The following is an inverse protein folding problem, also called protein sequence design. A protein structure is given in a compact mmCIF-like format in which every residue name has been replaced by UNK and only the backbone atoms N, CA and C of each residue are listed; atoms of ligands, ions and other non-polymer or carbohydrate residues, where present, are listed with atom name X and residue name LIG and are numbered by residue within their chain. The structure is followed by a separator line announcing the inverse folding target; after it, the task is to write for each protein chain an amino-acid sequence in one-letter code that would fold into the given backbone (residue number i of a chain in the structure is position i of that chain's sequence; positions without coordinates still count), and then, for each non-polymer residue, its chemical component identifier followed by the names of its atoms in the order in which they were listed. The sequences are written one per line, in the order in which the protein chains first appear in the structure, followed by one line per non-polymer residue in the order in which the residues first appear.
data_IF_496152553367
#
_entry.id   IF_496152553367
#
_cell.length_a   1.000
_cell.length_b   1.000
_cell.length_c   1.000
_cell.angle_alpha   90.00
_cell.angle_beta   90.00
_cell.angle_gamma   90.00
#
_symmetry.space_group_name_H-M   'P 1'
#
loop_
_entity.id
_entity.type
_entity.pdbx_description
1 polymer ?
#
# COMPACT_ATOMS: atom_id res chain seq x y z
N UNK A 1 13.50 32.57 81.16
CA UNK A 1 14.41 32.30 80.42
C UNK A 1 14.25 31.56 79.59
N UNK A 2 14.85 31.95 77.65
CA UNK A 2 14.91 30.56 77.24
C UNK A 2 13.68 29.99 77.01
N UNK A 3 13.07 29.98 75.51
CA UNK A 3 14.17 30.52 73.87
C UNK A 3 12.76 30.17 72.98
N UNK A 4 12.83 30.74 71.59
CA UNK A 4 12.27 31.36 70.55
C UNK A 4 11.45 30.53 69.87
N UNK A 5 10.52 31.10 69.09
CA UNK A 5 10.12 31.25 68.06
C UNK A 5 9.29 30.04 67.55
N UNK A 6 8.08 29.73 66.44
CA UNK A 6 7.59 29.49 65.41
C UNK A 6 6.77 30.59 64.70
N UNK A 7 6.99 30.85 63.46
CA UNK A 7 6.13 31.06 62.40
C UNK A 7 5.02 30.09 62.05
N UNK A 8 3.85 30.15 61.21
CA UNK A 8 3.94 31.38 59.58
C UNK A 8 2.25 30.75 59.76
N UNK A 9 1.51 31.37 59.12
CA UNK A 9 0.44 31.04 57.86
C UNK A 9 -0.94 32.20 57.53
N UNK A 10 0.10 33.24 56.58
CA UNK A 10 -0.70 33.90 55.79
C UNK A 10 -1.79 33.26 55.06
N UNK A 11 -2.81 33.68 54.83
CA UNK A 11 -3.37 32.81 54.22
C UNK A 11 -3.36 33.29 52.25
N UNK A 12 -2.88 32.33 51.69
CA UNK A 12 -2.38 32.26 50.42
C UNK A 12 -3.45 32.88 49.59
N UNK A 13 -4.86 32.69 49.59
CA UNK A 13 -6.32 33.10 48.77
C UNK A 13 -6.87 34.68 48.79
N UNK A 14 -5.62 35.59 48.99
CA UNK A 14 -6.47 36.84 49.48
C UNK A 14 -5.73 37.92 47.82
N UNK A 15 -6.05 37.45 46.62
CA UNK A 15 -5.90 38.37 45.39
C UNK A 15 -7.11 39.39 45.30
N UNK A 16 -6.11 40.39 44.58
CA UNK A 16 -7.73 41.35 44.86
C UNK A 16 -8.39 41.78 43.37
N UNK A 17 -9.26 42.61 43.58
CA UNK A 17 -10.17 42.78 42.88
C UNK A 17 -9.35 43.53 41.43
N UNK A 18 -10.12 43.39 39.85
CA UNK A 18 -9.86 44.20 39.05
C UNK A 18 -9.28 42.97 37.75
N UNK A 19 -9.42 43.06 36.72
CA UNK A 19 -9.17 42.47 35.36
C UNK A 19 -10.97 42.34 34.45
N UNK A 20 -10.62 43.44 33.86
CA UNK A 20 -11.65 43.87 32.80
C UNK A 20 -11.20 43.23 31.59
N UNK A 21 -11.91 41.80 31.34
CA UNK A 21 -11.50 40.91 30.05
C UNK A 21 -12.75 40.87 29.54
N UNK A 22 -12.97 40.67 28.29
CA UNK A 22 -14.52 40.60 27.60
C UNK A 22 -14.75 39.36 27.61
N UNK A 23 -15.85 38.50 28.38
CA UNK A 23 -16.20 37.25 28.59
C UNK A 23 -16.68 36.59 26.98
N UNK A 24 -15.71 36.61 26.16
CA UNK A 24 -16.09 35.75 25.25
C UNK A 24 -17.06 35.02 25.15
N UNK A 25 -18.50 35.37 24.57
CA UNK A 25 -19.54 34.15 25.11
C UNK A 25 -19.50 33.26 24.11
N UNK A 26 -18.97 32.04 24.39
CA UNK A 26 -19.05 30.78 23.27
C UNK A 26 -20.30 30.45 22.68
N UNK A 27 -20.38 31.49 22.01
CA UNK A 27 -21.85 31.42 20.60
C UNK A 27 -21.84 30.15 20.45
N UNK A 28 -22.75 29.78 21.48
CA UNK A 28 -23.61 28.17 20.53
C UNK A 28 -23.74 28.37 19.40
N UNK A 29 -23.39 28.12 18.35
CA UNK A 29 -23.69 27.93 17.28
C UNK A 29 -24.70 26.84 16.79
N UNK A 30 -26.07 27.82 16.13
CA UNK A 30 -26.94 27.02 15.72
C UNK A 30 -27.06 26.16 14.33
N UNK A 31 -27.80 25.54 14.43
CA UNK A 31 -27.15 24.14 13.27
C UNK A 31 -27.47 24.76 11.48
N UNK A 32 -27.55 26.10 11.27
CA UNK A 32 -27.98 26.25 10.50
C UNK A 32 -26.63 27.38 10.20
N UNK A 33 -25.87 27.41 11.19
CA UNK A 33 -24.70 28.20 11.12
C UNK A 33 -23.59 27.23 10.74
N UNK A 34 -23.45 26.28 11.39
CA UNK A 34 -22.54 25.05 11.26
C UNK A 34 -22.74 24.55 9.76
N UNK A 35 -24.28 24.12 9.23
CA UNK A 35 -24.22 23.84 7.97
C UNK A 35 -23.59 24.92 6.80
N UNK A 36 -23.72 26.08 7.46
CA UNK A 36 -22.97 26.85 6.28
C UNK A 36 -21.51 26.88 6.41
N UNK A 37 -20.78 26.32 7.44
CA UNK A 37 -19.31 26.12 7.62
C UNK A 37 -19.34 25.14 6.99
N UNK A 38 -20.03 24.02 7.42
CA UNK A 38 -19.92 22.90 6.72
C UNK A 38 -19.94 22.34 5.18
N UNK A 39 -20.40 23.66 4.16
CA UNK A 39 -20.66 23.17 2.88
C UNK A 39 -21.33 22.11 2.19
N UNK A 40 -22.91 22.08 3.16
CA UNK A 40 -23.76 21.41 2.59
C UNK A 40 -24.92 22.16 2.51
N UNK A 41 -24.78 22.93 0.82
CA UNK A 41 -25.35 23.45 0.15
C UNK A 41 -26.13 22.19 -0.24
N UNK A 42 -27.87 22.29 -0.15
CA UNK A 42 -29.18 21.54 -1.01
C UNK A 42 -29.22 22.45 -1.49
N UNK A 43 -29.09 23.06 -2.06
CA UNK A 43 -29.77 24.16 -3.38
C UNK A 43 -29.15 23.41 -4.70
N UNK A 44 -30.48 22.84 -5.37
CA UNK A 44 -30.20 22.56 -6.73
C UNK A 44 -29.87 23.10 -7.52
N UNK A 45 -29.14 21.70 -8.66
CA UNK A 45 -28.67 22.46 -10.18
C UNK A 45 -27.46 23.04 -10.81
N UNK A 46 -26.79 22.34 -11.52
CA UNK A 46 -25.65 22.71 -12.43
C UNK A 46 -24.11 22.28 -11.75
N UNK A 47 -24.15 21.05 -10.88
CA UNK A 47 -22.80 20.61 -10.39
C UNK A 47 -22.95 19.24 -10.91
N UNK A 48 -23.99 18.55 -11.62
CA UNK A 48 -23.57 17.22 -12.30
C UNK A 48 -22.56 16.90 -13.65
N UNK A 49 -22.64 18.17 -14.11
CA UNK A 49 -21.68 17.87 -15.74
C UNK A 49 -20.23 18.23 -15.12
N UNK A 50 -19.71 19.24 -14.04
CA UNK A 50 -18.20 19.28 -13.91
C UNK A 50 -17.82 17.96 -13.09
N UNK A 51 -19.10 17.61 -12.40
CA UNK A 51 -18.01 16.75 -11.50
C UNK A 51 -18.25 15.16 -12.63
N UNK A 52 -18.80 14.83 -13.70
CA UNK A 52 -19.22 14.14 -14.98
C UNK A 52 -17.79 13.98 -15.81
N UNK A 53 -17.61 15.89 -16.02
CA UNK A 53 -16.57 15.87 -16.99
C UNK A 53 -14.78 16.21 -16.22
N UNK A 54 -14.91 16.29 -15.28
CA UNK A 54 -13.84 16.05 -14.44
C UNK A 54 -13.65 14.32 -14.21
N UNK A 55 -14.79 13.65 -13.86
CA UNK A 55 -14.39 12.17 -13.92
C UNK A 55 -14.21 11.28 -15.34
N UNK A 56 -14.55 12.00 -16.14
CA UNK A 56 -14.66 11.90 -17.58
C UNK A 56 -13.15 12.25 -18.37
N UNK A 57 -12.45 13.27 -17.61
CA UNK A 57 -11.40 13.76 -17.48
C UNK A 57 -9.88 13.22 -17.15
N UNK A 58 -10.47 12.88 -16.10
CA UNK A 58 -9.73 11.93 -14.76
C UNK A 58 -9.34 10.32 -15.30
N UNK A 59 -10.75 10.05 -15.95
CA UNK A 59 -10.60 8.20 -16.49
C UNK A 59 -10.37 8.58 -17.62
N UNK A 60 -10.19 9.77 -18.73
CA UNK A 60 -9.76 9.53 -19.77
C UNK A 60 -8.40 9.71 -20.18
N UNK A 61 -7.89 10.49 -19.14
CA UNK A 61 -5.88 10.72 -18.93
C UNK A 61 -5.31 9.59 -18.68
N UNK A 62 -5.85 8.34 -17.93
CA UNK A 62 -4.97 7.45 -17.40
C UNK A 62 -5.47 5.76 -18.36
N UNK A 63 -5.73 6.16 -20.00
CA UNK A 63 -5.73 4.98 -20.53
C UNK A 63 -4.02 4.61 -20.66
N UNK A 64 -3.33 4.16 -19.89
CA UNK A 64 -2.21 3.66 -20.23
C UNK A 64 -2.05 2.18 -20.89
N UNK A 65 -1.55 2.08 -21.78
CA UNK A 65 -0.61 1.08 -22.83
C UNK A 65 -1.36 -0.38 -21.98
N UNK A 66 -1.96 -1.32 -22.21
CA UNK A 66 -1.76 -2.15 -21.59
C UNK A 66 -0.21 -3.14 -22.05
N UNK A 67 0.22 -4.08 -20.83
CA UNK A 67 1.41 -4.83 -20.90
C UNK A 67 0.59 -6.10 -20.87
N UNK A 68 0.90 -6.40 -22.19
CA UNK A 68 -0.14 -8.34 -21.81
C UNK A 68 1.23 -9.25 -20.94
N UNK A 69 2.34 -9.03 -21.45
CA UNK A 69 3.47 -10.21 -20.71
C UNK A 69 3.30 -9.93 -19.28
N UNK A 70 3.32 -8.25 -18.96
CA UNK A 70 3.61 -8.04 -17.09
C UNK A 70 1.76 -8.80 -16.78
N UNK A 71 1.06 -9.25 -17.34
CA UNK A 71 0.06 -10.03 -16.99
C UNK A 71 0.14 -11.31 -16.72
N UNK A 72 1.08 -11.97 -17.90
CA UNK A 72 1.25 -13.59 -17.38
C UNK A 72 2.20 -13.52 -16.21
N UNK A 73 3.38 -12.14 -16.44
CA UNK A 73 4.39 -12.50 -14.96
C UNK A 73 3.08 -12.39 -13.75
N UNK A 74 2.15 -11.33 -13.57
CA UNK A 74 1.20 -11.39 -12.71
C UNK A 74 0.60 -12.88 -12.42
N UNK A 75 0.67 -13.75 -13.41
CA UNK A 75 -0.51 -15.24 -12.72
C UNK A 75 0.40 -16.02 -12.96
N UNK A 76 1.87 -15.93 -13.44
CA UNK A 76 3.15 -16.73 -12.82
C UNK A 76 3.45 -16.44 -10.95
N UNK A 77 3.61 -15.41 -10.83
CA UNK A 77 3.29 -14.78 -9.35
C UNK A 77 2.35 -15.41 -8.43
N UNK A 78 1.30 -15.49 -9.31
CA UNK A 78 -0.18 -15.96 -7.85
C UNK A 78 -0.18 -17.03 -7.82
N UNK A 79 0.48 -18.10 -8.67
CA UNK A 79 1.17 -19.39 -8.84
C UNK A 79 1.87 -19.72 -8.13
N UNK A 80 3.04 -19.06 -7.88
CA UNK A 80 4.41 -19.08 -6.84
C UNK A 80 3.87 -18.76 -5.61
N UNK A 81 3.47 -17.75 -5.41
CA UNK A 81 2.91 -17.31 -4.04
C UNK A 81 1.95 -18.08 -3.31
N UNK A 82 1.10 -18.66 -3.97
CA UNK A 82 0.26 -19.93 -3.46
C UNK A 82 1.04 -20.98 -2.56
N UNK A 83 1.99 -20.90 -3.30
CA UNK A 83 2.72 -22.44 -3.14
C UNK A 83 3.96 -22.05 -1.58
N UNK A 84 4.60 -20.78 -1.92
CA UNK A 84 5.34 -20.40 -1.07
C UNK A 84 4.78 -20.01 0.32
N UNK A 85 3.46 -19.70 -0.24
CA UNK A 85 2.66 -18.37 1.25
C UNK A 85 2.45 -20.21 2.06
N UNK A 86 1.60 -21.06 1.46
CA UNK A 86 1.52 -22.45 1.92
C UNK A 86 2.49 -22.63 2.88
N UNK A 87 3.91 -22.73 2.57
CA UNK A 87 4.89 -23.21 2.75
C UNK A 87 5.31 -22.41 3.96
N UNK A 88 5.22 -21.61 3.82
CA UNK A 88 5.83 -20.57 4.82
C UNK A 88 4.55 -20.59 6.28
N UNK A 89 3.31 -20.52 5.71
CA UNK A 89 2.58 -20.74 6.91
C UNK A 89 2.25 -21.91 7.54
N UNK A 90 2.86 -22.91 7.08
CA UNK A 90 1.92 -24.24 7.23
C UNK A 90 0.48 -24.72 7.39
N UNK A 91 -0.27 -23.84 6.53
CA UNK A 91 -1.43 -23.51 6.49
C UNK A 91 -1.87 -23.50 4.90
N UNK A 92 -3.54 -23.91 4.74
CA UNK A 92 -4.06 -23.91 3.41
C UNK A 92 -4.28 -22.60 2.63
N UNK A 93 -3.73 -21.89 1.84
CA UNK A 93 -3.74 -20.84 1.42
C UNK A 93 -3.88 -20.49 -0.17
N UNK A 94 -5.01 -19.74 -0.71
CA UNK A 94 -5.06 -19.35 -1.84
C UNK A 94 -4.78 -18.12 -2.34
N UNK A 95 -4.33 -18.40 -3.35
CA UNK A 95 -3.22 -16.70 -3.76
C UNK A 95 -4.47 -16.07 -5.43
N UNK A 96 -5.34 -15.00 -5.11
CA UNK A 96 -6.03 -14.69 -6.65
C UNK A 96 -5.89 -13.53 -7.01
N UNK A 97 -5.50 -12.67 -7.92
CA UNK A 97 -5.37 -11.56 -8.76
C UNK A 97 -6.79 -10.99 -9.03
N UNK A 98 -7.17 -10.09 -8.33
CA UNK A 98 -8.10 -9.18 -8.09
C UNK A 98 -8.00 -8.23 -9.36
N UNK A 99 -7.43 -7.21 -9.73
CA UNK A 99 -6.98 -6.31 -10.49
C UNK A 99 -5.53 -6.40 -11.37
N UNK A 100 -4.98 -5.47 -12.34
CA UNK A 100 -4.00 -4.89 -12.38
C UNK A 100 -4.71 -3.38 -13.32
N UNK A 101 -4.31 -2.48 -12.57
CA UNK A 101 -4.63 -0.88 -13.13
C UNK A 101 -3.68 -0.37 -13.13
N UNK A 102 -4.07 0.98 -14.15
CA UNK A 102 -2.38 1.71 -14.07
C UNK A 102 -3.10 3.16 -12.62
N UNK A 103 -2.78 3.53 -12.09
CA UNK A 103 -2.87 4.76 -11.13
C UNK A 103 -1.74 6.22 -11.02
N UNK A 104 -2.13 7.11 -10.49
CA UNK A 104 -1.21 8.15 -10.22
C UNK A 104 -0.46 7.83 -8.41
N UNK A 105 0.58 8.06 -8.58
CA UNK A 105 1.42 7.33 -7.06
C UNK A 105 1.02 8.09 -6.18
N UNK A 106 0.81 9.37 -6.20
CA UNK A 106 0.22 9.97 -4.90
C UNK A 106 -1.32 9.72 -4.59
N UNK A 107 -2.21 9.62 -5.98
CA UNK A 107 -3.54 8.90 -5.77
C UNK A 107 -3.61 7.81 -4.37
N UNK A 108 -2.40 6.87 -5.39
CA UNK A 108 -2.16 5.56 -4.13
C UNK A 108 -1.84 6.01 -3.09
N UNK A 109 -0.88 5.97 -2.74
CA UNK A 109 -0.16 6.72 -1.44
C UNK A 109 -1.30 7.20 -0.70
N UNK A 110 -2.48 8.48 -1.30
CA UNK A 110 -3.30 9.00 -0.26
C UNK A 110 -4.46 7.76 -0.14
N UNK A 111 -4.16 6.58 -0.79
CA UNK A 111 -5.56 5.62 -0.35
C UNK A 111 -5.25 4.54 0.44
N UNK A 112 -3.75 4.35 0.51
CA UNK A 112 -3.91 3.29 1.78
C UNK A 112 -4.71 3.45 3.05
N UNK A 113 -5.56 2.69 3.63
CA UNK A 113 -6.41 2.85 4.79
C UNK A 113 -4.29 2.31 5.77
N UNK A 114 -5.17 2.99 7.04
CA UNK A 114 -4.20 3.07 7.71
C UNK A 114 -4.53 2.20 8.91
N UNK A 115 -3.78 1.26 9.80
CA UNK A 115 -2.22 0.83 9.68
C UNK A 115 -2.51 -0.51 8.76
N UNK A 116 -1.26 0.20 7.71
CA UNK A 116 -0.65 -0.73 6.93
C UNK A 116 0.99 -1.04 6.97
N UNK A 117 1.50 -2.05 6.26
CA UNK A 117 2.58 -1.60 6.02
C UNK A 117 2.89 -1.91 4.94
N UNK A 118 4.34 -1.09 4.87
CA UNK A 118 4.68 -0.52 2.75
C UNK A 118 6.09 -0.87 3.18
N UNK A 119 6.47 -1.95 2.58
CA UNK A 119 7.80 -2.64 1.70
C UNK A 119 8.55 -1.82 0.43
N UNK A 120 9.09 -1.08 0.58
CA UNK A 120 10.07 -0.39 -0.55
C UNK A 120 11.24 -1.61 -1.01
N UNK A 121 10.98 -1.71 -2.12
CA UNK A 121 12.38 -2.68 -2.86
C UNK A 121 12.48 -2.26 -3.53
N UNK A 122 13.65 -2.29 -4.18
CA UNK A 122 15.08 -2.50 -5.25
C UNK A 122 14.62 -3.72 -6.12
N UNK A 123 14.63 -2.72 -7.65
CA UNK A 123 14.89 -4.04 -8.70
C UNK A 123 15.94 -3.56 -9.38
N UNK A 124 17.24 -4.05 -9.10
CA UNK A 124 18.47 -4.13 -9.12
C UNK A 124 18.91 -3.47 -10.85
N UNK A 125 18.59 -5.00 -11.30
CA UNK A 125 18.71 -4.73 -12.85
C UNK A 125 17.96 -3.70 -14.02
N UNK A 126 16.81 -3.20 -12.91
CA UNK A 126 16.02 -2.24 -13.42
C UNK A 126 16.34 -0.52 -12.79
N UNK A 127 17.41 -0.76 -11.99
CA UNK A 127 17.92 0.45 -11.12
C UNK A 127 16.82 1.33 -10.80
N UNK A 128 15.55 0.95 -10.15
CA UNK A 128 14.66 1.65 -9.67
C UNK A 128 14.39 0.89 -8.58
N UNK A 129 13.14 1.57 -7.89
CA UNK A 129 12.60 1.19 -6.73
C UNK A 129 10.93 0.75 -7.33
N UNK A 130 10.48 -0.26 -6.29
CA UNK A 130 8.76 -0.25 -6.62
C UNK A 130 8.26 -0.65 -5.06
N UNK A 131 7.25 -1.02 -4.66
CA UNK A 131 6.30 -0.50 -3.71
C UNK A 131 5.62 -1.88 -3.36
N UNK A 132 5.64 -2.70 -1.91
CA UNK A 132 4.35 -3.59 -1.75
C UNK A 132 3.93 -3.13 -0.68
N UNK A 133 2.59 -3.33 -0.38
CA UNK A 133 2.13 -3.11 0.86
C UNK A 133 1.05 -4.53 0.92
N UNK A 134 1.04 -4.47 2.73
CA UNK A 134 0.70 -5.75 2.97
C UNK A 134 -1.11 -4.76 3.73
N UNK A 135 -2.00 -5.07 3.99
CA UNK A 135 -3.15 -4.47 4.61
C UNK A 135 -2.86 -5.21 5.85
N UNK A 136 -3.87 -4.52 6.99
CA UNK A 136 -4.29 -4.53 8.20
C UNK A 136 -4.93 -6.30 8.36
N UNK A 137 -5.41 -6.63 7.73
CA UNK A 137 -6.04 -8.05 7.87
C UNK A 137 -5.40 -8.77 7.40
N UNK A 138 -4.32 -8.85 6.25
CA UNK A 138 -3.17 -9.85 6.28
C UNK A 138 -2.44 -9.87 6.98
N UNK A 139 -2.15 -8.80 7.48
CA UNK A 139 -0.51 -8.52 8.57
C UNK A 139 -1.55 -9.36 9.62
N UNK A 140 -2.36 -8.95 10.33
CA UNK A 140 -3.32 -9.67 11.74
C UNK A 140 -3.50 -11.37 11.36
N UNK A 141 -3.72 -11.71 10.54
CA UNK A 141 -3.84 -12.83 9.83
C UNK A 141 -2.53 -14.07 9.91
N UNK A 142 -1.44 -13.11 9.29
CA UNK A 142 -0.47 -14.08 9.25
C UNK A 142 0.37 -14.33 10.57
N UNK A 143 0.71 -12.89 11.28
CA UNK A 143 0.58 -13.13 12.43
C UNK A 143 0.31 -14.11 13.78
N UNK A 144 -0.57 -14.61 13.38
CA UNK A 144 -1.87 -15.31 14.30
C UNK A 144 -1.30 -16.75 13.87
N UNK A 145 -1.28 -17.14 12.40
CA UNK A 145 -0.81 -18.41 11.81
C UNK A 145 0.15 -18.76 12.33
N UNK A 146 1.66 -17.45 12.80
CA UNK A 146 2.68 -18.10 12.56
C UNK A 146 3.09 -18.13 14.35
N UNK A 147 1.82 -17.83 15.43
CA UNK A 147 2.74 -17.59 16.21
C UNK A 147 1.19 -19.25 17.01
N UNK A 148 0.50 -20.24 16.09
CA UNK A 148 -0.03 -20.91 16.25
C UNK A 148 -1.39 -20.35 17.13
N UNK A 149 -1.98 -19.73 16.22
CA UNK A 149 -3.15 -19.67 16.59
C UNK A 149 -3.89 -20.22 15.77
N UNK A 150 -5.56 -21.18 17.11
CA UNK A 150 -6.05 -22.02 16.44
C UNK A 150 -6.81 -21.67 15.13
N UNK A 151 -7.49 -22.35 14.28
CA UNK A 151 -8.30 -22.26 13.36
C UNK A 151 -9.86 -21.91 13.78
N UNK A 152 -10.76 -21.45 13.56
CA UNK A 152 -12.08 -20.60 13.84
C UNK A 152 -11.80 -19.90 15.03
N UNK A 153 -10.45 -19.29 15.68
CA UNK A 153 -10.46 -18.27 16.36
C UNK A 153 -11.10 -16.93 15.54
N UNK A 154 -12.09 -16.19 16.60
CA UNK A 154 -12.44 -15.10 15.45
C UNK A 154 -11.88 -14.36 15.49
N UNK A 155 -11.70 -13.60 14.15
CA UNK A 155 -10.48 -12.64 13.26
C UNK A 155 -10.06 -11.87 14.42
N UNK A 156 -9.25 -11.38 14.83
CA UNK A 156 -8.90 -10.25 15.54
C UNK A 156 -9.52 -8.92 15.40
N UNK A 157 -9.92 -8.43 16.25
CA UNK A 157 -10.15 -6.79 15.93
C UNK A 157 -9.17 -5.88 15.71
N UNK A 158 -8.98 -5.66 14.54
CA UNK A 158 -8.42 -4.27 14.08
C UNK A 158 -8.09 -3.47 15.02
N UNK A 159 -7.79 -3.15 16.24
CA UNK A 159 -7.33 -2.39 17.27
C UNK A 159 -6.86 -1.06 16.86
N UNK A 160 -6.46 -0.74 15.66
CA UNK A 160 -6.25 0.35 15.17
C UNK A 160 -4.42 1.09 15.92
N UNK A 161 -4.17 0.32 16.33
CA UNK A 161 -2.72 0.46 17.22
C UNK A 161 -1.61 -0.06 16.13
N UNK A 162 -0.49 1.22 16.54
CA UNK A 162 0.77 0.45 15.70
C UNK A 162 1.47 -0.60 15.62
N UNK A 163 1.68 -1.30 14.94
CA UNK A 163 2.40 -2.80 14.88
C UNK A 163 3.80 -2.61 15.89
N UNK A 164 3.75 -4.04 16.49
CA UNK A 164 4.49 -4.23 17.50
C UNK A 164 6.54 -4.70 16.78
N UNK A 165 7.39 -4.75 17.12
CA UNK A 165 8.59 -5.45 16.45
C UNK A 165 8.20 -6.71 16.28
N UNK A 166 7.69 -7.58 16.45
CA UNK A 166 7.68 -8.92 16.20
C UNK A 166 6.42 -9.15 15.29
N UNK A 167 5.62 -8.48 15.49
CA UNK A 167 4.25 -7.95 14.11
C UNK A 167 5.37 -8.15 13.21
N UNK A 168 6.07 -7.04 12.60
CA UNK A 168 6.84 -6.03 11.54
C UNK A 168 7.44 -7.47 11.41
N UNK A 169 8.45 -8.05 12.04
CA UNK A 169 10.01 -9.21 11.79
C UNK A 169 9.30 -10.22 10.64
N UNK A 170 7.82 -10.54 11.64
CA UNK A 170 6.83 -11.57 11.16
C UNK A 170 6.66 -11.45 9.61
N UNK A 171 5.97 -10.04 8.99
CA UNK A 171 5.88 -9.26 7.66
C UNK A 171 6.89 -9.14 6.88
N UNK A 172 7.78 -8.89 7.91
CA UNK A 172 9.20 -8.33 7.15
C UNK A 172 9.69 -9.96 5.89
N UNK A 173 9.78 -11.16 6.56
CA UNK A 173 9.50 -12.58 6.16
C UNK A 173 9.03 -13.15 5.32
N UNK A 174 7.76 -12.54 5.35
CA UNK A 174 6.45 -12.70 4.34
C UNK A 174 6.87 -11.82 3.41
N UNK A 175 7.21 -10.21 3.30
CA UNK A 175 7.73 -9.75 2.03
C UNK A 175 8.37 -10.52 1.72
N UNK A 176 9.60 -10.52 2.10
CA UNK A 176 10.80 -11.38 1.48
C UNK A 176 10.56 -12.94 0.61
N UNK A 177 10.00 -13.50 1.49
CA UNK A 177 9.17 -14.70 0.25
C UNK A 177 8.11 -14.41 -0.94
N UNK A 178 7.32 -13.11 -0.84
CA UNK A 178 6.63 -12.85 -2.11
C UNK A 178 7.72 -12.27 -2.73
N UNK A 179 8.91 -11.20 -2.79
CA UNK A 179 9.87 -10.26 -3.64
C UNK A 179 10.79 -11.80 -4.53
N UNK A 180 11.04 -12.95 -3.65
CA UNK A 180 11.46 -14.19 -4.06
C UNK A 180 10.78 -14.66 -5.19
N UNK A 181 9.58 -14.91 -4.81
CA UNK A 181 8.36 -15.01 -6.03
C UNK A 181 8.00 -14.12 -7.05
N UNK A 182 8.73 -12.73 -6.82
CA UNK A 182 8.51 -12.20 -7.87
C UNK A 182 9.22 -12.49 -8.85
N UNK A 183 10.65 -12.53 -8.30
CA UNK A 183 12.16 -12.61 -8.98
C UNK A 183 12.01 -13.96 -9.77
N UNK A 184 11.14 -14.59 -9.35
CA UNK A 184 11.23 -15.86 -10.19
C UNK A 184 10.08 -16.16 -11.30
N UNK A 185 9.05 -15.29 -10.81
CA UNK A 185 8.05 -14.71 -11.80
C UNK A 185 8.68 -14.01 -13.47
N UNK A 186 9.50 -12.88 -12.67
CA UNK A 186 10.20 -12.00 -14.10
C UNK A 186 11.31 -13.03 -14.45
N UNK A 187 11.49 -13.66 -13.93
CA UNK A 187 12.70 -14.55 -14.53
C UNK A 187 12.55 -14.90 -16.24
N UNK A 188 11.93 -15.25 -16.43
CA UNK A 188 11.16 -15.38 -18.14
C UNK A 188 11.53 -14.82 -19.36
N UNK A 189 11.12 -13.37 -18.75
CA UNK A 189 11.40 -12.69 -19.30
C UNK A 189 12.78 -11.66 -19.08
N UNK A 190 13.16 -11.45 -17.86
CA UNK A 190 14.50 -10.88 -17.67
C UNK A 190 15.04 -11.40 -16.34
N UNK A 191 15.78 -11.83 -15.82
CA UNK A 191 16.80 -11.64 -14.67
C UNK A 191 16.50 -9.99 -13.72
N UNK A 192 15.61 -10.21 -13.01
CA UNK A 192 15.89 -9.33 -12.27
C UNK A 192 15.38 -9.37 -10.21
N UNK A 193 16.63 -8.92 -9.73
CA UNK A 193 16.48 -9.31 -8.41
C UNK A 193 15.66 -8.02 -7.78
N UNK A 194 14.49 -8.26 -6.72
CA UNK A 194 13.63 -7.41 -5.85
C UNK A 194 14.57 -7.77 -4.43
N UNK A 195 15.23 -6.88 -4.14
CA UNK A 195 16.21 -7.03 -2.53
C UNK A 195 15.34 -6.06 -2.21
N UNK A 196 14.48 -6.17 -0.48
CA UNK A 196 13.78 -5.26 0.44
C UNK A 196 14.44 -4.52 1.06
N UNK A 197 14.36 -3.37 0.99
CA UNK A 197 14.65 -1.50 0.78
C UNK A 197 14.90 -1.22 2.30
N UNK A 198 13.23 -1.37 2.30
CA UNK A 198 12.85 -0.61 4.19
C UNK A 198 11.30 -1.16 3.98
N UNK A 199 10.87 -0.96 5.44
CA UNK A 199 9.55 -1.10 6.17
C UNK A 199 9.48 -0.13 7.15
N UNK A 200 8.28 0.27 6.02
CA UNK A 200 7.51 1.99 6.44
C UNK A 200 5.86 1.67 7.34
N UNK A 201 5.65 2.24 8.06
CA UNK A 201 4.41 2.28 8.54
C UNK A 201 3.34 3.54 8.30
N UNK A 202 4.17 4.31 7.61
CA UNK A 202 3.79 5.85 6.99
C UNK A 202 3.87 5.37 5.45
N UNK A 203 2.95 6.35 4.92
CA UNK A 203 3.32 6.34 3.23
C UNK A 203 4.02 7.18 3.01
N UNK A 204 4.32 8.89 3.74
CA UNK A 204 4.93 9.73 3.77
C UNK A 204 6.36 9.37 3.58
N UNK A 205 6.57 8.13 4.43
CA UNK A 205 7.97 7.52 4.05
C UNK A 205 8.11 6.59 3.00
N UNK A 206 7.40 6.38 2.64
CA UNK A 206 7.48 5.16 1.43
C UNK A 206 7.69 5.75 0.40
N UNK A 207 7.73 6.77 -0.55
CA UNK A 207 7.75 7.96 -1.36
C UNK A 207 8.88 7.24 -2.19
N UNK A 208 8.48 6.58 -3.67
CA UNK A 208 9.70 6.19 -4.43
C UNK A 208 9.65 7.02 -5.76
N UNK A 209 8.82 7.91 -6.18
CA UNK A 209 8.03 7.94 -7.23
C UNK A 209 7.84 9.59 -6.69
N UNK A 210 7.77 10.73 -7.92
CA UNK A 210 6.87 11.97 -7.61
C UNK A 210 5.28 11.61 -7.81
N UNK A 211 4.95 12.33 -6.64
CA UNK A 211 3.26 11.79 -7.15
C UNK A 211 1.94 11.81 -8.47
N UNK A 212 2.86 13.16 -9.22
CA UNK A 212 2.10 12.68 -10.36
C UNK A 212 2.53 11.62 -11.82
N UNK A 213 3.56 11.20 -10.77
CA UNK A 213 4.00 10.04 -12.02
C UNK A 213 2.91 8.47 -11.67
N UNK A 214 2.88 7.86 -13.72
CA UNK A 214 2.10 6.79 -13.52
C UNK A 214 3.00 5.42 -12.94
N UNK A 215 2.32 4.71 -12.04
CA UNK A 215 1.99 3.33 -11.86
C UNK A 215 1.08 2.34 -11.85
N UNK A 216 1.77 0.94 -12.18
CA UNK A 216 0.68 0.13 -12.67
C UNK A 216 0.63 -0.59 -10.89
N UNK A 217 -0.30 -0.73 -10.61
CA UNK A 217 -1.03 -1.04 -9.14
C UNK A 217 -1.74 -2.91 -9.29
N UNK A 218 -1.53 -3.80 -8.83
CA UNK A 218 -1.33 -4.83 -9.02
C UNK A 218 -2.13 -5.77 -7.47
N UNK A 219 -3.42 -6.11 -7.31
CA UNK A 219 -3.76 -6.05 -6.22
C UNK A 219 -4.82 -7.50 -6.42
N UNK A 220 -3.45 -8.24 -5.02
CA UNK A 220 -3.60 -9.73 -4.81
C UNK A 220 -4.57 -9.61 -3.53
N UNK A 221 -5.26 -10.68 -3.79
CA UNK A 221 -5.98 -11.45 -2.87
C UNK A 221 -5.96 -12.50 -1.93
N UNK A 222 -5.34 -12.69 -0.55
CA UNK A 222 -4.81 -14.12 -0.32
C UNK A 222 -6.16 -14.60 0.76
N UNK A 223 -6.29 -15.44 1.10
CA UNK A 223 -7.82 -16.44 1.51
C UNK A 223 -7.01 -17.25 2.16
N UNK A 224 -6.71 -17.70 3.17
CA UNK A 224 -6.63 -18.81 4.39
C UNK A 224 -7.69 -19.15 5.26
N UNK A 225 -8.90 -19.55 4.17
CA UNK A 225 -10.50 -20.22 5.08
C UNK A 225 -10.62 -19.00 5.84
N UNK A 226 -11.08 -18.60 7.03
CA UNK A 226 -11.49 -18.00 7.92
C UNK A 226 -10.98 -16.65 8.39
N UNK A 227 -9.98 -16.28 7.94
CA UNK A 227 -8.81 -14.99 7.38
C UNK A 227 -8.26 -14.68 6.13
N UNK A 228 -7.90 -13.61 6.48
CA UNK A 228 -6.90 -13.12 4.81
C UNK A 228 -6.78 -12.36 4.73
N UNK A 229 -6.61 -11.65 3.23
CA UNK A 229 -6.59 -10.06 3.07
C UNK A 229 -5.77 -9.58 1.93
N UNK A 230 -5.10 -8.24 2.06
CA UNK A 230 -4.86 -8.10 0.67
C UNK A 230 -3.21 -7.49 0.27
N UNK A 231 -2.69 -8.19 -0.45
CA UNK A 231 -0.89 -7.71 -0.84
C UNK A 231 -1.65 -6.55 -2.07
N UNK A 232 -0.46 -5.53 -2.24
CA UNK A 232 -1.39 -4.82 -3.31
C UNK A 232 0.44 -4.67 -3.98
N UNK A 233 0.82 -5.03 -5.14
CA UNK A 233 2.37 -4.84 -5.56
C UNK A 233 2.14 -3.52 -6.71
N UNK A 234 2.88 -2.14 -6.29
CA UNK A 234 3.11 -1.21 -7.31
C UNK A 234 4.18 -0.93 -7.62
N UNK A 235 4.51 -0.76 -9.34
CA UNK A 235 5.69 -0.31 -10.10
C UNK A 235 5.50 0.69 -10.49
N UNK A 236 6.14 1.66 -10.27
CA UNK A 236 6.16 3.00 -11.11
C UNK A 236 6.57 2.77 -12.82
N UNK A 237 5.86 2.92 -13.61
CA UNK A 237 6.40 3.31 -15.06
C UNK A 237 7.62 3.27 -15.14
N UNK A 238 8.52 4.32 -14.49
CA UNK A 238 10.21 4.36 -14.72
C UNK A 238 10.69 3.28 -14.42
N UNK A 239 10.22 2.38 -13.59
CA UNK A 239 10.95 1.21 -13.32
C UNK A 239 10.72 -0.27 -13.97
N UNK A 240 9.86 0.05 -15.12
CA UNK A 240 9.41 -0.77 -16.26
C UNK A 240 10.19 -0.41 -17.54
N UNK A 241 10.55 0.79 -17.49
CA UNK A 241 10.69 1.42 -19.13
C UNK A 241 12.32 0.32 -19.64
N UNK A 242 13.05 0.30 -18.27
CA UNK A 242 14.27 -0.53 -19.27
C UNK A 242 13.69 -1.63 -20.10
N UNK A 243 12.29 -2.45 -19.31
CA UNK A 243 11.94 -3.55 -20.00
C UNK A 243 10.83 -3.17 -20.74
N UNK A 244 10.01 -2.05 -21.12
CA UNK A 244 9.02 -1.73 -21.81
C UNK A 244 8.68 -2.42 -22.91
N UNK A 245 10.13 -2.33 -23.83
CA UNK A 245 9.51 -3.53 -25.48
C UNK A 245 9.80 -4.86 -25.06
N UNK A 246 9.76 -5.31 -24.41
CA UNK A 246 9.40 -6.49 -24.40
C UNK A 246 8.14 -7.27 -23.24
N UNK A 247 8.08 -6.05 -22.66
CA UNK A 247 6.32 -5.84 -21.85
C UNK A 247 5.00 -5.83 -22.95
N UNK A 248 5.63 -5.07 -23.93
CA UNK A 248 4.51 -4.33 -25.12
C UNK A 248 4.51 -5.66 -26.19
N UNK A 249 5.68 -6.85 -26.32
CA UNK A 249 5.20 -8.16 -27.23
C UNK A 249 4.04 -8.67 -26.89
N UNK A 250 3.15 -8.82 -27.93
CA UNK A 250 2.04 -9.49 -27.97
C UNK A 250 2.59 -11.09 -28.54
N UNK A 251 2.02 -11.89 -27.48
CA UNK A 251 2.32 -13.04 -27.81
C UNK A 251 1.58 -13.81 -28.37
N UNK A 252 2.42 -14.40 -30.15
CA UNK A 252 1.29 -15.03 -31.46
C UNK A 252 2.27 -16.58 -31.00
N UNK A 253 1.66 -17.10 -29.53
CA UNK A 253 1.30 -18.90 -29.67
C UNK A 253 2.74 -19.37 -29.40
N UNK A 254 4.04 -19.03 -29.41
CA UNK A 254 4.87 -19.92 -29.32
C UNK A 254 6.11 -19.78 -28.36
N UNK A 255 6.23 -20.53 -27.38
CA UNK A 255 7.17 -20.79 -26.61
C UNK A 255 7.64 -20.19 -25.84
N UNK A 256 7.53 -19.56 -24.41
CA UNK A 256 8.28 -18.96 -23.16
C UNK A 256 9.51 -19.78 -23.51
N UNK A 257 10.77 -19.08 -23.70
CA UNK A 257 12.19 -19.23 -23.18
C UNK A 257 13.08 -20.71 -24.53
N UNK A 258 13.13 -20.49 -25.07
CA UNK A 258 14.36 -20.58 -25.94
C UNK A 258 14.06 -19.60 -27.18
N UNK A 259 15.69 -19.12 -27.59
CA UNK A 259 16.05 -19.14 -28.89
C UNK A 259 15.49 -18.11 -29.89
N UNK A 260 15.90 -16.71 -29.69
CA UNK A 260 15.74 -15.48 -30.58
C UNK A 260 17.50 -15.50 -31.30
N UNK A 261 18.33 -16.06 -30.81
CA UNK A 261 19.65 -16.57 -31.22
C UNK A 261 19.60 -17.49 -32.89
N UNK A 262 19.07 -17.84 -33.25
CA UNK A 262 18.88 -19.12 -34.21
C UNK A 262 18.49 -18.78 -35.45
N UNK A 263 17.54 -17.67 -35.43
CA UNK A 263 17.30 -16.70 -36.72
C UNK A 263 18.56 -16.15 -37.73
N UNK A 264 19.38 -15.33 -36.53
CA UNK A 264 20.58 -14.96 -37.18
C UNK A 264 21.45 -15.80 -37.91
N UNK A 265 21.42 -17.45 -37.50
CA UNK A 265 22.40 -18.16 -37.93
C UNK A 265 21.69 -19.20 -39.77
N UNK A 266 20.48 -18.85 -39.52
CA UNK A 266 19.74 -19.42 -41.25
C UNK A 266 19.70 -18.80 -42.11
N UNK A 267 19.74 -17.74 -42.18
CA UNK A 267 19.92 -16.28 -42.77
C UNK A 267 21.27 -16.04 -43.33
N UNK A 268 22.05 -16.80 -43.01
CA UNK A 268 23.82 -16.70 -43.39
C UNK A 268 24.06 -18.05 -44.41
N UNK A 269 23.10 -19.32 -44.52
CA UNK A 269 23.32 -20.07 -45.25
C UNK A 269 22.44 -20.45 -46.08
N UNK A 270 22.14 -19.27 -46.87
CA UNK A 270 21.89 -19.33 -48.65
C UNK A 270 22.40 -18.45 -49.82
#
# INVERSE_FOLDING_TARGET
MTDAAFADEADPFAEPLGDDRPIATERVLNQDEIDSLLGFDLGDDDGSERSGIRAIINSALVSYERLPMLEIVFDRLVRLMTTSLRNFTSDNVEVSLDNISSIRFGDYLNSIPLPAILAVFRAEELDNYGMLTVDSNLIYSIVDVLLGGRRGTAALRIEGRPYTTIERVLVQRMVEVVLADARAAFEPLTPVHFNLDRLETNPRFAAIARPANAAILVKLRIDMEDRGGRIELLLPYATLEPIRKMLLQQFMGEKFGRDNIWEGHLATEL
#
